data_IF_924395768505
#
_entry.id   IF_924395768505
#
_cell.length_a   1.000
_cell.length_b   1.000
_cell.length_c   1.000
_cell.angle_alpha   90.00
_cell.angle_beta   90.00
_cell.angle_gamma   90.00
#
_symmetry.space_group_name_H-M   'P 1'
#
loop_
_entity.id
_entity.type
_entity.pdbx_description
1 polymer ?
#
# COMPACT_ATOMS: atom_id res chain seq x y z
N UNK A 1 -2.06 20.51 29.79
CA UNK A 1 -2.40 20.78 28.44
C UNK A 1 -1.95 22.35 28.33
N UNK A 2 -2.43 23.27 28.28
CA UNK A 2 -2.01 24.64 27.91
C UNK A 2 -0.77 25.15 27.51
N UNK A 3 -0.10 24.73 29.14
CA UNK A 3 1.33 24.77 29.02
C UNK A 3 2.06 24.44 27.86
N UNK A 4 1.95 22.78 27.41
CA UNK A 4 2.48 22.43 26.53
C UNK A 4 2.51 23.10 25.22
N UNK A 5 0.99 23.33 24.92
CA UNK A 5 0.63 23.59 24.30
C UNK A 5 0.86 25.32 23.59
N UNK A 6 1.27 26.04 24.46
CA UNK A 6 1.92 27.24 24.82
C UNK A 6 3.52 26.93 24.23
N UNK A 7 4.14 26.15 25.08
CA UNK A 7 5.68 25.80 25.20
C UNK A 7 6.34 25.19 23.59
N UNK A 8 5.00 24.39 23.00
CA UNK A 8 5.71 23.29 21.85
C UNK A 8 4.96 23.51 20.31
N UNK A 9 3.33 24.58 20.41
CA UNK A 9 2.62 24.78 19.65
C UNK A 9 1.39 24.30 19.98
N UNK A 10 0.46 25.04 19.48
CA UNK A 10 -0.99 24.99 19.69
C UNK A 10 -1.10 23.21 19.06
N UNK A 11 -1.49 22.42 19.53
CA UNK A 11 -1.82 20.73 19.24
C UNK A 11 -0.71 19.71 19.50
N UNK A 12 0.54 20.06 20.53
CA UNK A 12 0.94 19.25 20.83
C UNK A 12 0.51 18.27 21.49
N UNK A 13 -0.32 18.27 22.42
CA UNK A 13 -1.41 17.69 23.25
C UNK A 13 -2.41 18.11 22.74
N UNK A 14 -3.24 16.86 22.22
CA UNK A 14 -4.75 16.92 22.28
C UNK A 14 -5.23 15.27 23.03
N UNK A 15 -6.84 15.27 22.78
CA UNK A 15 -7.41 14.37 23.71
C UNK A 15 -7.84 13.25 22.13
N UNK A 16 -7.44 12.19 22.05
CA UNK A 16 -7.35 11.04 21.15
C UNK A 16 -8.90 11.01 20.33
N UNK A 17 -10.04 11.62 21.53
CA UNK A 17 -11.63 11.32 20.68
C UNK A 17 -12.18 12.32 20.48
N UNK A 18 -11.41 13.67 21.19
CA UNK A 18 -11.83 14.64 20.42
C UNK A 18 -11.03 14.98 19.00
N UNK A 19 -9.79 14.88 18.65
CA UNK A 19 -9.71 14.77 17.47
C UNK A 19 -9.93 14.09 16.28
N UNK A 20 -11.43 13.83 16.11
CA UNK A 20 -11.83 12.98 15.56
C UNK A 20 -11.32 11.32 14.64
N UNK A 21 -11.55 10.48 15.72
CA UNK A 21 -10.89 9.22 16.24
C UNK A 21 -9.98 8.95 15.10
N UNK A 22 -8.68 8.77 14.92
CA UNK A 22 -7.91 9.80 13.58
C UNK A 22 -7.25 8.46 12.88
N UNK A 23 -8.66 8.11 11.76
CA UNK A 23 -8.64 7.66 10.66
C UNK A 23 -7.25 8.22 9.81
N UNK A 24 -6.37 7.39 9.35
CA UNK A 24 -5.13 7.61 8.45
C UNK A 24 -5.88 7.97 7.13
N UNK A 25 -5.79 9.10 6.65
CA UNK A 25 -6.07 9.15 5.14
C UNK A 25 -5.52 8.62 4.42
N UNK A 26 -6.37 7.87 3.50
CA UNK A 26 -5.44 7.26 2.41
C UNK A 26 -5.32 7.81 1.08
N UNK A 27 -4.80 7.58 0.21
CA UNK A 27 -5.09 7.15 -1.52
C UNK A 27 -5.08 6.02 -2.57
N UNK A 28 -5.52 6.17 -3.52
CA UNK A 28 -5.81 5.18 -4.34
C UNK A 28 -4.10 4.82 -4.85
N UNK A 29 -3.99 3.33 -4.73
CA UNK A 29 -2.68 2.75 -5.15
C UNK A 29 -2.32 2.55 -6.57
N UNK A 30 -3.77 3.18 -7.59
CA UNK A 30 -3.47 2.65 -8.86
C UNK A 30 -4.39 1.49 -9.32
N UNK A 31 -4.21 0.65 -8.41
CA UNK A 31 -4.99 -0.72 -8.48
C UNK A 31 -5.49 -1.08 -7.80
N UNK A 32 -6.99 -1.68 -7.98
CA UNK A 32 -8.43 -1.62 -7.46
C UNK A 32 -8.06 -2.61 -6.30
N UNK A 33 -7.54 -3.76 -6.89
CA UNK A 33 -7.07 -5.35 -5.80
C UNK A 33 -5.87 -4.75 -4.77
N UNK A 34 -5.16 -4.10 -5.16
CA UNK A 34 -4.23 -3.36 -3.63
C UNK A 34 -5.37 -2.68 -2.88
N UNK A 35 -6.09 -1.60 -3.45
CA UNK A 35 -6.45 -0.69 -2.49
C UNK A 35 -7.37 -2.12 -1.93
N UNK A 36 -8.23 -2.70 -2.55
CA UNK A 36 -9.13 -3.92 -1.16
C UNK A 36 -8.52 -4.44 -0.37
N UNK A 37 -7.26 -5.02 -0.47
CA UNK A 37 -5.97 -5.68 0.13
C UNK A 37 -5.90 -4.49 1.20
N UNK A 38 -5.57 -3.40 1.05
CA UNK A 38 -5.07 -2.51 1.78
C UNK A 38 -6.11 -2.29 2.80
N UNK A 39 -7.38 -1.90 2.55
CA UNK A 39 -8.73 -1.23 3.16
C UNK A 39 -8.26 0.76 2.88
N UNK A 40 -8.73 0.69 1.24
CA UNK A 40 -8.66 2.15 1.38
C UNK A 40 -7.20 2.80 0.35
N UNK A 41 -6.34 2.01 0.23
CA UNK A 41 -5.21 2.64 -0.51
C UNK A 41 -4.17 2.72 0.38
N UNK A 42 -3.10 3.78 -0.18
CA UNK A 42 -1.83 3.80 0.26
C UNK A 42 -2.16 4.85 1.48
N UNK A 43 -1.41 4.68 3.00
CA UNK A 43 -2.11 6.09 3.49
C UNK A 43 -0.58 7.33 3.77
N UNK A 44 -1.95 8.53 3.61
CA UNK A 44 -0.90 10.01 3.22
C UNK A 44 0.23 9.96 4.95
N UNK A 45 0.75 10.69 4.85
CA UNK A 45 1.99 11.05 6.11
C UNK A 45 2.71 9.97 6.18
N UNK A 46 2.86 8.62 5.73
CA UNK A 46 3.52 7.62 6.34
C UNK A 46 4.23 6.96 5.01
N UNK A 47 5.60 6.45 5.97
CA UNK A 47 6.39 5.27 5.72
C UNK A 47 5.54 4.38 4.87
N UNK A 48 5.87 3.52 3.46
CA UNK A 48 5.44 2.38 3.30
C UNK A 48 7.33 1.87 2.27
N UNK A 49 6.67 0.81 2.32
CA UNK A 49 7.97 0.02 1.86
C UNK A 49 7.70 -1.11 1.18
N UNK A 50 7.95 -1.30 -0.05
CA UNK A 50 7.59 -2.19 -1.27
C UNK A 50 8.85 -2.86 -1.54
N UNK A 51 8.62 -4.20 -2.00
CA UNK A 51 9.95 -4.78 -1.80
C UNK A 51 9.57 -6.51 -2.48
N UNK A 52 10.74 -7.49 -3.46
CA UNK A 52 10.46 -8.14 -3.74
C UNK A 52 11.79 -8.11 -4.86
N UNK A 53 11.70 -9.60 -5.57
CA UNK A 53 12.59 -9.62 -6.89
C UNK A 53 12.65 -8.91 -7.39
N UNK A 54 14.08 -9.15 -8.47
CA UNK A 54 14.02 -8.14 -9.72
C UNK A 54 12.65 -8.06 -10.82
N UNK A 55 12.63 -7.42 -11.53
CA UNK A 55 11.39 -7.50 -12.88
C UNK A 55 9.98 -7.86 -11.81
N UNK A 56 9.76 -7.60 -10.53
CA UNK A 56 8.32 -8.15 -10.08
C UNK A 56 7.44 -7.22 -9.93
N UNK A 57 7.58 -5.96 -10.61
CA UNK A 57 6.71 -4.73 -10.80
C UNK A 57 6.50 -3.55 -9.60
N UNK A 58 8.21 -3.21 -9.20
CA UNK A 58 8.00 -2.47 -7.88
C UNK A 58 8.06 -1.27 -8.42
N UNK A 59 8.57 -0.73 -9.25
CA UNK A 59 8.40 0.42 -9.89
C UNK A 59 7.18 0.73 -10.79
N UNK A 60 6.92 -0.20 -11.26
CA UNK A 60 5.45 -0.47 -12.34
C UNK A 60 4.18 0.51 -10.77
N UNK A 61 4.43 -0.41 -9.99
CA UNK A 61 3.42 -0.37 -8.16
C UNK A 61 3.69 1.19 -7.95
N UNK A 62 4.48 1.63 -8.06
CA UNK A 62 5.13 2.92 -7.54
C UNK A 62 4.79 4.41 -8.32
N UNK A 63 4.61 3.82 -9.73
CA UNK A 63 4.26 4.73 -11.10
C UNK A 63 3.25 4.23 -11.09
N UNK A 64 2.23 4.05 -10.51
CA UNK A 64 1.10 3.28 -10.54
C UNK A 64 0.50 4.78 -9.47
N UNK A 65 1.19 4.68 -7.80
CA UNK A 65 1.26 5.30 -7.11
C UNK A 65 1.20 7.00 -7.17
N UNK A 66 2.28 7.11 -7.73
CA UNK A 66 2.60 8.57 -8.52
C UNK A 66 1.05 8.92 -9.28
N UNK A 67 1.36 8.39 -10.48
CA UNK A 67 -0.18 8.89 -11.48
C UNK A 67 -1.32 9.18 -10.66
N UNK A 68 -1.60 8.67 -9.56
CA UNK A 68 -2.79 8.85 -8.78
C UNK A 68 -2.71 9.81 -7.73
N UNK A 69 -1.48 10.25 -7.35
CA UNK A 69 -1.28 11.53 -6.73
C UNK A 69 -1.45 12.35 -7.95
N UNK A 70 -0.40 12.77 -8.72
CA UNK A 70 -0.96 13.90 -9.93
C UNK A 70 -2.20 14.03 -10.23
N UNK A 71 -3.00 12.76 -10.11
CA UNK A 71 -4.67 12.95 -10.49
C UNK A 71 -5.74 13.83 -9.43
N UNK A 72 -5.08 13.67 -8.36
CA UNK A 72 -5.21 14.37 -7.50
C UNK A 72 -5.01 15.82 -7.24
N UNK A 73 -4.59 16.58 -8.05
CA UNK A 73 -3.82 17.56 -7.95
C UNK A 73 -2.35 17.52 -7.49
N UNK A 74 -1.95 16.48 -6.70
CA UNK A 74 -0.58 16.83 -5.79
C UNK A 74 0.62 16.26 -6.70
N UNK A 75 1.45 16.73 -5.91
CA UNK A 75 2.84 16.79 -6.41
C UNK A 75 3.81 15.51 -6.05
N UNK A 76 4.40 15.09 -6.55
CA UNK A 76 5.35 14.06 -7.32
C UNK A 76 6.76 14.04 -7.02
N UNK A 77 7.24 13.20 -6.42
CA UNK A 77 8.98 12.81 -6.61
C UNK A 77 9.81 11.58 -6.12
N UNK A 78 10.42 11.75 -7.64
CA UNK A 78 10.98 10.25 -7.98
C UNK A 78 12.31 10.16 -7.39
N UNK A 79 13.12 9.96 -6.79
CA UNK A 79 14.28 9.55 -6.52
C UNK A 79 14.77 8.52 -6.62
N UNK A 80 16.00 8.39 -8.46
CA UNK A 80 16.09 7.74 -8.59
C UNK A 80 17.23 6.87 -8.95
N UNK A 81 17.90 6.45 -7.62
CA UNK A 81 19.02 6.21 -7.34
C UNK A 81 19.34 4.69 -7.82
N UNK A 82 18.71 3.70 -8.73
CA UNK A 82 19.19 3.16 -9.34
C UNK A 82 19.46 3.76 -11.00
N UNK A 83 19.13 4.83 -11.35
CA UNK A 83 19.78 5.33 -13.07
C UNK A 83 18.52 4.82 -13.83
N UNK A 84 17.56 3.94 -13.41
CA UNK A 84 16.81 3.79 -14.10
C UNK A 84 15.18 3.98 -14.54
N UNK A 85 15.05 5.29 -14.23
CA UNK A 85 13.78 5.84 -14.92
C UNK A 85 13.56 5.86 -16.39
N UNK A 86 12.47 5.40 -16.71
CA UNK A 86 11.96 5.77 -18.18
C UNK A 86 10.70 6.15 -18.05
N UNK A 87 11.08 7.68 -18.85
CA UNK A 87 10.41 8.99 -18.89
C UNK A 87 8.79 8.29 -20.26
N UNK A 88 9.06 7.56 -21.14
CA UNK A 88 8.04 6.51 -22.07
C UNK A 88 6.71 5.56 -21.44
N UNK A 89 7.22 5.11 -20.60
CA UNK A 89 7.23 3.88 -19.75
C UNK A 89 6.22 4.30 -18.52
N UNK A 90 6.73 5.58 -18.28
CA UNK A 90 6.45 6.27 -16.93
C UNK A 90 4.67 7.27 -17.69
N UNK A 91 4.86 7.87 -18.70
CA UNK A 91 3.90 8.24 -19.66
C UNK A 91 2.74 7.45 -19.53
N UNK A 92 3.01 6.21 -20.36
CA UNK A 92 2.00 5.56 -20.54
C UNK A 92 1.21 4.62 -19.23
N UNK A 93 1.94 4.90 -18.37
CA UNK A 93 1.28 4.16 -16.97
C UNK A 93 0.24 5.63 -16.54
N UNK A 94 0.19 6.61 -17.19
CA UNK A 94 -0.43 8.43 -17.02
C UNK A 94 0.13 8.94 -16.08
N UNK A 95 1.91 8.79 -15.40
CA UNK A 95 2.29 9.78 -15.11
C UNK A 95 2.30 11.21 -16.09
N UNK A 96 2.30 12.24 -15.06
CA UNK A 96 3.02 13.48 -15.64
C UNK A 96 4.08 13.45 -15.72
N UNK A 97 4.45 13.39 -16.68
CA UNK A 97 6.34 13.59 -16.47
C UNK A 97 6.57 14.51 -16.68
N UNK A 98 5.77 15.73 -16.89
CA UNK A 98 6.39 17.07 -17.47
C UNK A 98 6.26 18.03 -16.00
N UNK A 99 5.74 17.00 -14.58
CA UNK A 99 5.10 18.09 -13.79
C UNK A 99 6.00 17.05 -12.46
N UNK A 100 6.56 15.72 -13.06
CA UNK A 100 7.38 14.64 -12.09
C UNK A 100 8.98 15.59 -11.97
N UNK A 101 8.96 15.59 -10.35
CA UNK A 101 10.19 16.08 -9.89
C UNK A 101 11.15 14.80 -9.86
N UNK A 102 12.33 15.28 -10.48
CA UNK A 102 12.97 13.62 -10.40
C UNK A 102 14.40 13.95 -10.07
N UNK A 103 15.06 13.52 -8.96
CA UNK A 103 16.54 13.53 -8.29
C UNK A 103 17.14 11.99 -9.00
N UNK A 104 18.21 12.19 -9.11
CA UNK A 104 19.25 11.32 -9.56
C UNK A 104 20.61 11.69 -8.52
N UNK A 105 20.94 11.41 -7.63
CA UNK A 105 21.58 11.04 -6.66
C UNK A 105 22.90 11.26 -6.82
N UNK A 106 24.03 11.61 -6.20
CA UNK A 106 25.43 10.86 -6.25
C UNK A 106 25.30 10.10 -5.30
N UNK A 107 24.69 10.05 -4.03
CA UNK A 107 24.98 8.90 -2.84
C UNK A 107 24.08 9.10 -1.85
N UNK A 108 23.54 8.17 -1.49
CA UNK A 108 22.23 7.96 -0.46
C UNK A 108 22.16 8.91 0.73
N UNK A 109 23.36 9.83 1.02
CA UNK A 109 23.40 10.92 1.57
C UNK A 109 22.11 12.19 1.44
N UNK A 110 23.09 12.64 0.09
CA UNK A 110 22.16 13.32 -0.91
C UNK A 110 21.05 12.97 -1.37
N UNK A 111 20.52 11.64 -1.51
CA UNK A 111 19.10 11.21 -2.22
C UNK A 111 18.23 11.32 -0.68
N UNK A 112 18.30 11.19 0.29
CA UNK A 112 17.96 11.08 1.96
C UNK A 112 17.35 12.80 2.39
N UNK A 113 18.53 13.52 1.94
CA UNK A 113 18.49 14.73 2.57
C UNK A 113 17.43 15.51 1.54
N UNK A 114 17.45 15.44 0.15
CA UNK A 114 17.12 16.10 -0.93
C UNK A 114 15.23 15.51 -0.39
N UNK A 115 15.29 14.38 -0.30
CA UNK A 115 13.95 13.72 0.16
C UNK A 115 13.33 14.38 1.32
N UNK A 116 13.68 14.76 2.19
CA UNK A 116 13.41 15.15 3.49
C UNK A 116 13.25 16.24 3.50
N UNK A 117 14.08 17.48 2.56
CA UNK A 117 14.20 18.90 2.04
C UNK A 117 12.70 18.99 1.82
N UNK A 118 12.77 18.39 0.63
CA UNK A 118 11.19 18.46 -0.20
C UNK A 118 9.66 17.91 0.53
N UNK A 119 10.16 16.99 1.65
CA UNK A 119 9.00 16.47 2.68
C UNK A 119 8.70 17.56 3.55
N UNK A 120 9.45 18.65 3.70
CA UNK A 120 9.65 19.87 4.96
C UNK A 120 9.18 20.77 4.21
N UNK A 121 9.25 21.25 3.15
CA UNK A 121 8.57 22.18 2.33
C UNK A 121 7.31 22.46 2.09
N UNK A 122 6.22 20.97 2.28
CA UNK A 122 5.04 20.81 1.97
C UNK A 122 4.92 20.73 0.34
N UNK A 123 5.34 20.70 -0.70
CA UNK A 123 5.34 21.32 -2.08
C UNK A 123 5.29 19.88 -2.76
N UNK A 124 5.45 18.00 -1.44
CA UNK A 124 5.54 17.26 -2.62
C UNK A 124 4.64 16.39 -1.48
N UNK A 125 3.27 15.84 -2.43
CA UNK A 125 2.74 14.57 -1.60
C UNK A 125 3.14 13.55 -1.55
N UNK A 126 3.38 12.66 -2.72
CA UNK A 126 4.42 11.90 -2.57
C UNK A 126 5.88 12.08 -2.61
N UNK A 127 6.80 10.59 -2.63
CA UNK A 127 8.25 10.56 -2.71
C UNK A 127 8.27 9.07 -2.56
N UNK A 128 9.18 8.81 -4.12
CA UNK A 128 9.42 7.51 -4.36
C UNK A 128 10.74 7.21 -4.15
N UNK A 129 11.73 6.55 -3.53
CA UNK A 129 13.13 6.40 -3.60
C UNK A 129 13.12 4.97 -4.27
N UNK A 130 13.67 4.73 -5.38
CA UNK A 130 13.92 3.62 -6.20
C UNK A 130 15.65 3.74 -6.44
N UNK A 131 16.15 2.68 -5.50
CA UNK A 131 15.76 1.89 -4.80
C UNK A 131 16.69 1.99 -3.30
N UNK A 132 16.43 1.53 -2.40
CA UNK A 132 17.17 1.35 -1.18
C UNK A 132 18.24 0.47 -1.33
N UNK A 133 18.15 -0.48 -2.40
CA UNK A 133 19.82 -0.99 -2.03
C UNK A 133 21.07 -0.27 -2.81
N UNK A 134 20.43 0.45 -3.63
CA UNK A 134 21.22 2.03 -4.45
C UNK A 134 21.38 3.16 -3.81
N UNK A 135 20.87 2.92 -1.95
CA UNK A 135 21.69 4.29 -1.42
C UNK A 135 22.73 4.41 -1.17
N UNK A 136 24.02 4.11 -1.54
CA UNK A 136 25.52 3.59 -0.75
C UNK A 136 25.96 5.00 -0.62
N UNK A 137 26.41 4.89 0.15
CA UNK A 137 27.07 5.72 1.49
C UNK A 137 27.97 6.57 0.71
N UNK A 138 28.48 7.95 0.97
CA UNK A 138 29.39 8.61 0.40
C UNK A 138 30.84 8.27 0.35
N UNK A 139 31.28 7.76 1.84
CA UNK A 139 32.32 6.95 2.22
C UNK A 139 32.50 5.45 1.46
N UNK A 140 31.41 4.99 1.17
CA UNK A 140 31.40 3.59 0.07
C UNK A 140 31.91 4.01 -1.30
N UNK A 141 31.13 5.22 -1.56
CA UNK A 141 31.30 5.72 -3.45
C UNK A 141 32.87 6.08 -3.27
N UNK A 142 33.52 6.81 -2.31
CA UNK A 142 34.68 7.13 -2.41
C UNK A 142 35.82 6.05 -2.12
N UNK A 143 35.64 5.34 -1.75
CA UNK A 143 36.50 4.10 -1.09
C UNK A 143 36.73 3.19 -2.03
N UNK A 144 37.98 2.61 -2.04
CA UNK A 144 38.46 1.05 -2.82
C UNK A 144 37.18 -0.17 -2.65
N UNK A 145 36.97 -0.95 -4.00
CA UNK A 145 36.29 -1.74 -3.87
C UNK A 145 36.90 -2.97 -3.05
N UNK A 146 36.04 -3.21 -2.16
CA UNK A 146 36.60 -4.40 -0.92
C UNK A 146 37.20 -3.66 0.35
N UNK A 147 37.18 -2.65 0.59
CA UNK A 147 37.31 -1.95 1.76
C UNK A 147 36.30 -2.04 2.85
N UNK A 148 36.07 -2.71 3.89
CA UNK A 148 35.26 -2.82 4.67
C UNK A 148 34.47 -2.07 5.47
N UNK A 149 33.42 -1.69 4.82
CA UNK A 149 32.60 -0.29 5.23
C UNK A 149 31.22 -0.98 6.37
N UNK A 150 31.27 -1.93 7.28
CA UNK A 150 30.23 -2.81 7.77
C UNK A 150 29.15 -1.69 8.50
N UNK A 151 27.81 -1.48 7.38
CA UNK A 151 26.64 -0.98 7.92
C UNK A 151 26.14 -0.03 8.19
N UNK A 152 27.66 0.77 7.28
CA UNK A 152 27.13 2.45 6.40
C UNK A 152 25.61 2.45 6.69
N UNK A 153 25.36 1.98 5.64
CA UNK A 153 23.83 2.42 4.85
C UNK A 153 22.72 1.87 5.89
N UNK A 154 22.94 1.02 6.57
CA UNK A 154 22.14 0.58 7.67
C UNK A 154 21.91 1.77 8.80
N UNK A 155 23.07 2.37 9.30
CA UNK A 155 22.91 3.62 9.78
C UNK A 155 22.41 4.95 9.59
N UNK A 156 22.95 4.97 8.25
CA UNK A 156 22.19 6.26 7.28
C UNK A 156 20.58 6.04 7.06
N UNK A 157 20.40 4.86 6.82
CA UNK A 157 18.53 4.82 6.87
C UNK A 157 18.10 4.66 8.29
N UNK A 158 18.95 4.54 9.65
CA UNK A 158 18.07 4.53 11.10
C UNK A 158 18.54 5.94 11.39
N UNK A 159 19.03 6.93 10.54
CA UNK A 159 19.09 8.15 10.82
C UNK A 159 17.73 9.02 10.02
N UNK A 160 17.93 8.66 8.85
CA UNK A 160 17.38 9.47 7.85
C UNK A 160 16.20 9.52 8.24
N UNK A 161 15.60 8.02 8.34
CA UNK A 161 14.05 7.46 9.04
C UNK A 161 13.48 7.99 9.90
N UNK A 162 14.45 8.28 10.85
CA UNK A 162 13.82 8.89 11.75
C UNK A 162 13.66 10.10 12.20
N UNK A 163 14.00 11.42 11.25
CA UNK A 163 14.16 12.72 10.86
C UNK A 163 12.83 13.12 9.80
N UNK A 164 12.75 12.29 8.69
CA UNK A 164 11.75 12.07 7.40
C UNK A 164 10.70 11.36 7.84
N UNK A 165 10.39 10.38 8.92
CA UNK A 165 8.85 9.89 8.88
C UNK A 165 8.19 10.82 10.37
N UNK A 166 8.53 11.96 10.97
CA UNK A 166 7.99 12.71 11.56
C UNK A 166 7.68 14.04 10.62
N UNK A 167 8.80 14.11 9.60
CA UNK A 167 8.12 15.46 8.63
C UNK A 167 7.18 14.87 7.36
N UNK A 168 7.46 13.48 7.26
CA UNK A 168 6.02 12.82 6.37
C UNK A 168 4.74 12.86 7.17
N UNK A 169 4.49 12.91 8.62
CA UNK A 169 3.45 12.37 9.33
C UNK A 169 2.76 14.01 9.32
N UNK A 170 3.83 15.60 9.44
CA UNK A 170 3.48 16.69 9.32
C UNK A 170 2.78 16.95 7.80
N UNK A 171 3.61 16.82 6.95
CA UNK A 171 3.33 17.36 6.04
C UNK A 171 2.55 16.60 4.85
N UNK A 172 1.70 15.96 5.45
CA UNK A 172 0.87 14.31 4.60
C UNK A 172 1.29 13.70 3.30
N UNK A 173 2.91 13.73 3.35
CA UNK A 173 3.90 13.46 2.21
C UNK A 173 4.14 12.17 2.72
N UNK A 174 3.51 10.93 1.59
CA UNK A 174 3.81 9.78 1.83
C UNK A 174 4.92 9.40 1.03
N UNK A 175 6.01 8.07 2.27
CA UNK A 175 7.35 7.59 1.55
C UNK A 175 7.40 6.52 1.05
N UNK A 176 7.07 6.24 -0.05
CA UNK A 176 7.51 5.09 -0.72
C UNK A 176 9.17 4.28 -0.64
N UNK A 177 9.28 3.48 -0.40
CA UNK A 177 10.64 3.22 -0.60
C UNK A 177 10.70 2.02 -1.27
N UNK A 178 11.01 1.63 -2.85
CA UNK A 178 11.73 0.24 -3.20
C UNK A 178 12.64 0.02 -2.95
N UNK A 179 12.45 -1.70 -2.74
CA UNK A 179 13.63 -2.04 -1.97
C UNK A 179 13.95 -3.40 -2.47
N UNK A 180 14.94 -4.25 -2.67
CA UNK A 180 15.25 -5.63 -3.25
C UNK A 180 15.37 -6.93 -2.28
N UNK A 181 15.24 -7.98 -2.79
CA UNK A 181 15.09 -8.93 -1.91
C UNK A 181 17.01 -9.76 -1.81
N UNK A 182 17.43 -9.84 -0.52
CA UNK A 182 18.72 -10.46 -0.12
C UNK A 182 18.79 -11.62 0.35
N UNK A 183 19.77 -12.44 0.43
CA UNK A 183 19.62 -14.01 1.18
C UNK A 183 20.66 -13.57 2.40
N UNK A 184 20.28 -14.46 3.68
CA UNK A 184 21.13 -13.69 4.78
C UNK A 184 22.02 -15.50 5.11
N UNK A 185 23.56 -15.36 4.48
CA UNK A 185 24.19 -16.50 4.49
C UNK A 185 24.03 -17.22 5.73
N UNK A 186 23.73 -18.47 6.21
CA UNK A 186 23.82 -18.97 7.34
C UNK A 186 22.83 -19.28 7.88
N UNK A 187 21.79 -19.35 7.37
CA UNK A 187 19.87 -19.32 8.10
C UNK A 187 19.87 -20.80 7.71
N UNK A 188 19.38 -21.81 7.79
CA UNK A 188 19.21 -23.35 7.46
C UNK A 188 17.90 -23.58 8.08
N UNK A 189 17.68 -22.41 8.92
CA UNK A 189 16.23 -22.87 9.18
C UNK A 189 15.29 -21.15 9.63
N UNK A 190 13.67 -21.67 8.69
CA UNK A 190 13.54 -20.09 8.75
C UNK A 190 13.21 -19.51 7.20
N UNK A 191 12.59 -18.56 7.13
CA UNK A 191 12.81 -17.20 5.95
C UNK A 191 14.37 -16.82 5.70
N UNK A 192 15.47 -17.37 4.85
CA UNK A 192 16.26 -16.50 4.78
C UNK A 192 16.62 -15.21 4.29
N UNK A 193 15.52 -14.92 3.48
CA UNK A 193 15.09 -13.18 3.04
C UNK A 193 15.14 -12.52 3.76
N UNK A 194 16.25 -11.14 3.07
CA UNK A 194 15.87 -10.06 4.09
C UNK A 194 16.07 -9.19 3.26
N UNK A 195 16.10 -7.45 3.30
CA UNK A 195 15.49 -6.54 2.76
C UNK A 195 17.02 -5.67 2.72
N UNK A 196 17.61 -5.02 1.79
CA UNK A 196 18.57 -3.83 2.33
C UNK A 196 18.54 -2.47 3.26
N UNK A 197 19.43 -1.98 3.34
CA UNK A 197 19.27 -0.51 4.37
C UNK A 197 19.36 -1.26 5.78
N UNK A 198 19.02 -1.92 6.13
CA UNK A 198 19.10 -3.43 7.52
C UNK A 198 17.51 -2.56 7.67
N UNK A 199 17.56 -3.05 9.48
CA UNK A 199 16.10 -3.45 10.26
C UNK A 199 15.05 -1.91 10.22
N UNK A 200 15.74 -0.64 9.68
CA UNK A 200 15.18 0.24 10.67
C UNK A 200 14.07 0.68 10.23
N UNK A 201 13.84 0.44 8.45
CA UNK A 201 12.02 0.55 7.36
C UNK A 201 11.21 -0.34 7.93
N UNK A 202 11.85 -1.46 8.36
CA UNK A 202 10.75 -2.50 8.68
C UNK A 202 9.77 -2.32 9.86
N UNK A 203 10.53 -1.29 10.65
CA UNK A 203 10.15 -0.83 12.15
C UNK A 203 9.20 0.65 11.35
N UNK A 204 9.85 1.59 10.58
CA UNK A 204 9.13 2.74 10.58
C UNK A 204 8.49 2.72 9.78
N UNK A 205 7.96 2.05 8.44
CA UNK A 205 7.13 1.84 7.34
C UNK A 205 6.00 1.09 8.15
N UNK A 206 4.84 2.03 7.84
CA UNK A 206 3.47 1.49 8.41
C UNK A 206 3.15 0.71 7.50
N UNK A 207 3.16 0.62 5.81
CA UNK A 207 2.29 -0.61 4.96
C UNK A 207 3.89 -1.10 4.67
N UNK A 208 3.82 -2.56 4.31
CA UNK A 208 5.24 -3.14 3.85
C UNK A 208 4.59 -4.36 2.78
N UNK A 209 4.77 -3.66 1.72
CA UNK A 209 4.19 -4.58 0.65
C UNK A 209 5.42 -5.40 -0.25
N UNK A 210 4.80 -7.16 -0.15
CA UNK A 210 6.28 -7.66 -0.86
C UNK A 210 5.18 -8.15 -1.90
N UNK A 211 6.24 -7.87 -3.17
CA UNK A 211 5.61 -7.94 -4.49
C UNK A 211 6.54 -9.37 -5.17
N UNK A 212 5.72 -9.94 -6.12
CA UNK A 212 6.13 -11.33 -6.14
C UNK A 212 5.61 -11.39 -7.59
N UNK A 213 6.35 -12.05 -9.03
CA UNK A 213 5.92 -12.67 -9.77
C UNK A 213 5.41 -14.02 -9.43
N UNK A 214 3.97 -14.35 -9.88
CA UNK A 214 2.97 -15.32 -9.70
C UNK A 214 2.93 -16.36 -11.24
N UNK A 215 3.66 -15.38 -12.09
CA UNK A 215 3.95 -16.32 -13.55
C UNK A 215 3.71 -15.22 -14.89
N UNK A 216 4.39 -15.78 -15.56
CA UNK A 216 3.99 -15.41 -17.48
C UNK A 216 2.66 -14.97 -18.11
N UNK A 217 2.04 -13.85 -18.34
CA UNK A 217 0.94 -13.53 -19.05
C UNK A 217 1.67 -14.13 -20.95
N UNK A 218 1.15 -15.14 -21.26
CA UNK A 218 1.58 -15.52 -22.85
C UNK A 218 0.07 -14.92 -23.55
N UNK A 219 0.99 -14.11 -25.06
CA UNK A 219 0.12 -14.35 -26.09
C UNK A 219 -0.82 -15.38 -26.27
N UNK A 220 -1.87 -14.51 -26.94
CA UNK A 220 -3.09 -15.80 -27.46
C UNK A 220 -2.94 -16.25 -29.02
N UNK A 221 -1.77 -15.79 -29.68
CA UNK A 221 -1.60 -15.81 -30.88
C UNK A 221 0.07 -16.31 -31.33
N UNK A 222 0.68 -16.60 -30.09
CA UNK A 222 2.30 -16.89 -30.32
C UNK A 222 2.73 -17.30 -28.43
N UNK A 223 4.12 -17.69 -28.64
CA UNK A 223 4.73 -17.83 -27.21
C UNK A 223 5.51 -16.83 -26.56
N UNK A 224 5.31 -15.53 -26.79
CA UNK A 224 5.41 -14.05 -26.60
C UNK A 224 4.76 -13.95 -25.65
N UNK A 225 5.53 -13.62 -23.90
CA UNK A 225 5.06 -12.86 -23.10
C UNK A 225 4.97 -11.58 -22.95
N UNK A 226 3.45 -10.98 -22.91
CA UNK A 226 2.93 -10.12 -23.11
C UNK A 226 2.71 -9.39 -21.58
N UNK A 227 3.18 -9.88 -20.22
CA UNK A 227 2.89 -9.72 -19.31
C UNK A 227 2.95 -10.30 -18.53
N UNK A 228 2.83 -9.72 -17.30
CA UNK A 228 3.25 -10.64 -16.08
C UNK A 228 2.44 -10.62 -14.90
N UNK A 229 1.96 -12.09 -14.37
CA UNK A 229 0.59 -11.90 -12.95
C UNK A 229 1.64 -11.27 -12.07
N UNK A 230 1.46 -10.31 -11.20
CA UNK A 230 1.41 -9.94 -9.74
C UNK A 230 1.23 -10.40 -8.75
N UNK A 231 1.34 -10.90 -8.01
CA UNK A 231 1.09 -10.87 -6.30
C UNK A 231 1.44 -10.09 -5.15
N UNK A 232 0.80 -9.24 -4.59
CA UNK A 232 0.94 -8.26 -3.61
C UNK A 232 0.74 -9.19 -2.52
N UNK A 233 1.72 -8.89 -1.06
CA UNK A 233 0.92 -9.19 0.24
C UNK A 233 1.46 -8.34 1.30
N UNK A 234 0.58 -8.28 1.71
CA UNK A 234 0.78 -6.65 2.83
C UNK A 234 1.10 -7.39 3.86
N UNK A 235 2.59 -7.52 3.78
CA UNK A 235 3.31 -8.40 5.15
C UNK A 235 3.42 -7.77 6.38
N UNK A 236 2.79 -5.94 6.56
CA UNK A 236 2.80 -5.44 7.35
C UNK A 236 1.78 -4.33 7.16
N UNK A 237 0.90 -3.81 7.97
CA UNK A 237 -0.45 -3.02 8.18
C UNK A 237 -0.46 -2.26 9.33
N UNK A 238 -0.42 -0.52 10.08
CA UNK A 238 -0.39 -0.04 10.77
C UNK A 238 -1.80 0.33 10.80
N UNK A 239 -2.47 0.72 9.49
CA UNK A 239 -3.86 1.52 8.95
C UNK A 239 -5.11 0.69 8.86
N UNK A 240 -4.33 -0.92 8.64
CA UNK A 240 -5.75 -2.17 7.82
C UNK A 240 -4.96 -3.60 8.50
N UNK A 241 -6.44 -4.21 8.05
CA UNK A 241 -5.16 -5.63 8.30
C UNK A 241 -4.51 -6.02 7.71
N UNK A 242 -2.97 -6.62 8.13
CA UNK A 242 -2.43 -7.36 7.52
C UNK A 242 -2.54 -8.50 6.76
N UNK A 243 -1.93 -8.89 5.74
CA UNK A 243 -1.44 -10.74 5.38
C UNK A 243 -2.78 -10.83 4.23
N UNK A 244 -3.21 -9.68 4.33
CA UNK A 244 -4.21 -9.88 2.78
C UNK A 244 -3.10 -10.16 1.86
N UNK A 245 -3.97 -10.12 0.72
CA UNK A 245 -2.97 -10.23 -0.28
C UNK A 245 -4.05 -9.82 -1.85
N UNK A 246 -3.66 -9.44 -2.35
CA UNK A 246 -4.28 -8.67 -4.03
C UNK A 246 -3.03 -9.63 -5.14
N UNK A 247 -3.72 -9.73 -6.19
CA UNK A 247 -3.49 -10.18 -7.57
C UNK A 247 -4.20 -9.23 -8.72
N UNK A 248 -2.76 -9.03 -9.65
CA UNK A 248 -3.11 -8.31 -10.89
C UNK A 248 -2.20 -8.65 -12.03
N UNK A 249 -2.88 -8.51 -13.32
CA UNK A 249 -1.95 -8.20 -14.51
C UNK A 249 -1.62 -7.43 -15.03
N UNK A 250 0.26 -6.86 -15.16
CA UNK A 250 0.93 -5.98 -15.75
C UNK A 250 1.20 -6.28 -16.80
N UNK A 251 0.84 -5.61 -18.15
CA UNK A 251 0.76 -5.42 -19.60
C UNK A 251 1.87 -4.77 -19.58
N UNK A 252 3.50 -5.34 -20.71
CA UNK A 252 4.23 -5.18 -21.09
C UNK A 252 3.62 -3.55 -21.80
N UNK A 253 4.31 -2.01 -21.43
CA UNK A 253 3.76 -1.10 -22.34
C UNK A 253 3.08 -0.48 -21.48
N UNK A 254 1.84 -0.99 -20.94
CA UNK A 254 0.37 -0.71 -20.18
C UNK A 254 0.52 -0.54 -19.03
N UNK A 255 1.25 -1.25 -18.15
CA UNK A 255 1.35 -1.10 -16.96
C UNK A 255 0.32 -2.08 -16.64
N UNK A 256 -0.89 -1.49 -15.27
CA UNK A 256 -1.78 -3.00 -14.32
C UNK A 256 -2.62 -2.47 -15.06
N UNK A 257 -3.21 -3.88 -15.79
CA UNK A 257 -4.53 -3.75 -16.38
C UNK A 257 -5.95 -3.71 -15.36
N UNK A 258 -6.35 -2.27 -15.38
CA UNK A 258 -7.71 -1.59 -14.94
C UNK A 258 -8.72 -2.93 -14.87
N UNK A 259 -8.94 -3.04 -16.03
CA UNK A 259 -10.13 -3.72 -16.67
C UNK A 259 -10.36 -5.20 -15.70
N UNK A 260 -9.17 -5.77 -15.44
CA UNK A 260 -8.56 -6.79 -15.09
C UNK A 260 -9.25 -6.81 -12.96
N UNK A 261 -8.28 -5.38 -12.65
CA UNK A 261 -8.90 -5.09 -11.54
C UNK A 261 -10.05 -5.31 -10.72
N UNK A 262 -10.42 -4.59 -11.80
CA UNK A 262 -12.57 -4.55 -11.67
C UNK A 262 -12.87 -5.32 -11.84
N UNK A 263 -13.16 -6.43 -12.31
CA UNK A 263 -13.75 -7.90 -12.63
C UNK A 263 -13.20 -8.59 -11.67
N UNK A 264 -12.03 -8.45 -11.35
CA UNK A 264 -11.22 -9.40 -9.69
C UNK A 264 -12.12 -8.86 -8.64
N UNK A 265 -12.20 -7.49 -8.63
CA UNK A 265 -12.64 -7.19 -7.34
C UNK A 265 -14.52 -7.22 -7.17
N UNK A 266 -14.99 -7.18 -8.22
CA UNK A 266 -16.33 -7.51 -8.82
C UNK A 266 -16.79 -9.18 -8.52
N UNK A 267 -15.77 -10.20 -8.65
CA UNK A 267 -15.63 -11.06 -8.36
C UNK A 267 -15.64 -11.94 -7.15
N UNK A 268 -14.86 -10.85 -6.17
CA UNK A 268 -14.56 -11.53 -4.84
C UNK A 268 -15.57 -10.75 -3.65
N UNK A 269 -16.15 -9.53 -4.48
CA UNK A 269 -17.36 -9.04 -3.56
C UNK A 269 -18.42 -9.17 -4.28
N UNK A 270 -19.11 -10.26 -4.48
CA UNK A 270 -20.22 -11.28 -5.46
C UNK A 270 -21.09 -9.51 -6.00
N UNK A 271 -20.20 -9.04 -6.34
CA UNK A 271 -20.96 -7.66 -7.67
C UNK A 271 -21.24 -8.53 -9.00
N UNK A 272 -20.18 -9.34 -9.22
CA UNK A 272 -20.01 -10.02 -10.62
C UNK A 272 -20.21 -11.62 -10.14
N UNK A 273 -21.48 -12.25 -10.66
CA UNK A 273 -21.78 -13.62 -9.83
C UNK A 273 -20.84 -14.75 -11.10
N UNK A 274 -20.11 -15.66 -10.72
CA UNK A 274 -19.43 -16.53 -11.42
C UNK A 274 -20.10 -17.90 -11.28
N UNK A 275 -20.59 -18.55 -12.18
CA UNK A 275 -21.28 -19.55 -12.24
C UNK A 275 -20.61 -21.11 -13.13
N UNK A 276 -19.34 -21.23 -12.80
CA UNK A 276 -18.72 -22.57 -13.33
C UNK A 276 -17.53 -21.22 -14.23
N UNK A 277 -17.59 -21.59 -15.29
CA UNK A 277 -16.69 -20.59 -16.63
C UNK A 277 -17.21 -19.73 -16.89
N UNK A 278 -19.02 -19.14 -16.61
CA UNK A 278 -19.54 -18.05 -16.65
C UNK A 278 -19.55 -17.07 -15.69
N UNK A 279 -19.33 -15.81 -16.34
CA UNK A 279 -19.32 -14.55 -15.77
C UNK A 279 -20.84 -13.86 -15.86
N UNK A 280 -21.75 -13.16 -14.67
CA UNK A 280 -22.70 -12.52 -15.14
C UNK A 280 -22.94 -11.41 -13.77
N UNK A 281 -23.52 -10.63 -14.33
CA UNK A 281 -23.93 -9.16 -13.63
C UNK A 281 -24.86 -9.14 -13.33
N UNK A 282 -25.81 -9.33 -12.49
CA UNK A 282 -27.51 -9.06 -12.21
C UNK A 282 -27.78 -10.33 -13.23
N UNK A 283 -28.97 -10.23 -14.21
CA UNK A 283 -29.13 -10.87 -15.04
C UNK A 283 -28.39 -10.40 -16.50
N UNK A 284 -27.42 -9.77 -16.55
CA UNK A 284 -26.57 -10.10 -17.87
C UNK A 284 -25.56 -10.89 -17.51
N UNK A 285 -25.15 -11.70 -18.93
CA UNK A 285 -24.22 -12.59 -18.78
C UNK A 285 -23.10 -11.67 -19.63
N UNK A 286 -21.88 -11.37 -18.73
CA UNK A 286 -20.59 -10.79 -19.08
C UNK A 286 -19.71 -11.93 -20.55
N UNK A 287 -19.58 -13.42 -20.12
CA UNK A 287 -19.16 -13.93 -20.86
C UNK A 287 -18.52 -15.33 -20.58
N UNK A 288 -18.23 -16.32 -21.03
CA UNK A 288 -17.72 -17.38 -21.04
C UNK A 288 -15.95 -17.73 -20.62
N UNK A 289 -15.75 -17.71 -19.14
CA UNK A 289 -13.79 -17.02 -19.49
C UNK A 289 -13.91 -15.72 -18.95
N UNK A 290 -12.88 -15.51 -18.47
CA UNK A 290 -11.85 -14.72 -17.95
C UNK A 290 -12.27 -13.26 -19.31
N UNK A 291 -11.28 -13.72 -19.65
CA UNK A 291 -11.29 -12.66 -21.69
C UNK A 291 -12.48 -12.23 -22.29
N UNK A 292 -13.66 -13.11 -22.48
CA UNK A 292 -14.78 -12.68 -22.98
C UNK A 292 -15.79 -11.65 -21.80
N UNK A 293 -15.41 -12.07 -20.68
CA UNK A 293 -15.80 -11.18 -20.28
C UNK A 293 -15.17 -9.44 -19.65
N UNK A 294 -14.22 -9.73 -20.19
CA UNK A 294 -13.00 -8.36 -19.77
C UNK A 294 -13.20 -7.55 -21.27
N UNK A 295 -13.47 -8.38 -22.43
CA UNK A 295 -13.99 -8.33 -23.73
C UNK A 295 -15.64 -7.31 -23.90
N UNK A 296 -16.54 -7.82 -23.08
CA UNK A 296 -17.24 -7.28 -23.00
C UNK A 296 -17.66 -6.14 -22.03
N UNK A 297 -16.75 -5.96 -21.23
CA UNK A 297 -16.57 -4.87 -20.02
C UNK A 297 -15.86 -3.57 -21.02
N UNK A 298 -14.89 -3.91 -22.12
CA UNK A 298 -13.81 -3.64 -22.63
C UNK A 298 -14.67 -3.17 -23.89
N UNK A 299 -15.96 -3.36 -24.62
CA UNK A 299 -16.98 -2.85 -25.40
C UNK A 299 -18.33 -2.33 -24.59
N UNK A 300 -17.99 -2.25 -23.64
CA UNK A 300 -19.16 -1.35 -22.92
C UNK A 300 -18.87 -0.31 -21.55
N UNK A 301 -18.25 0.49 -21.74
CA UNK A 301 -17.73 1.44 -20.98
C UNK A 301 -18.53 1.96 -19.71
N UNK A 302 -19.94 2.40 -20.25
CA UNK A 302 -20.88 2.53 -19.19
C UNK A 302 -20.91 1.41 -17.87
N UNK A 303 -21.50 0.29 -18.83
CA UNK A 303 -21.43 -1.21 -17.74
C UNK A 303 -20.07 -1.24 -16.77
N UNK A 304 -18.74 -0.92 -17.58
CA UNK A 304 -17.97 -1.13 -16.54
C UNK A 304 -17.60 0.46 -15.46
N UNK A 305 -17.80 1.33 -15.62
CA UNK A 305 -18.12 2.23 -14.98
C UNK A 305 -18.88 1.97 -13.69
N UNK A 306 -20.57 1.09 -14.19
CA UNK A 306 -21.62 1.02 -13.04
C UNK A 306 -20.64 0.15 -11.80
N UNK A 307 -20.01 -1.12 -12.63
CA UNK A 307 -19.26 -2.21 -11.70
C UNK A 307 -18.15 -1.69 -10.85
N UNK A 308 -17.35 -0.33 -11.75
CA UNK A 308 -16.43 0.07 -10.69
C UNK A 308 -17.10 0.80 -9.63
N UNK A 309 -18.08 1.76 -9.77
CA UNK A 309 -19.02 2.57 -8.87
C UNK A 309 -19.65 1.54 -7.76
N UNK A 310 -20.04 0.61 -7.95
CA UNK A 310 -20.63 -0.50 -7.27
C UNK A 310 -19.33 -1.14 -6.03
N UNK A 311 -18.47 -1.44 -6.82
CA UNK A 311 -17.33 -2.38 -6.24
C UNK A 311 -16.99 -0.98 -5.07
N UNK A 312 -16.15 0.45 -5.33
CA UNK A 312 -16.20 1.47 -4.89
C UNK A 312 -16.96 1.76 -3.55
N UNK A 313 -18.02 1.71 -3.77
CA UNK A 313 -18.94 1.68 -2.60
C UNK A 313 -18.91 0.85 -2.02
N UNK A 314 -19.05 -0.46 -1.93
CA UNK A 314 -19.18 -1.54 -0.95
C UNK A 314 -17.12 -1.61 -0.59
N UNK A 315 -16.65 -1.21 -0.75
CA UNK A 315 -15.53 -0.99 -0.16
C UNK A 315 -15.17 0.15 0.74
N UNK A 316 -15.95 1.10 0.90
CA UNK A 316 -15.94 1.86 1.94
C UNK A 316 -17.12 1.70 2.36
N UNK A 317 -18.09 0.98 2.39
CA UNK A 317 -19.36 0.32 3.13
C UNK A 317 -18.53 -0.56 4.14
N UNK A 318 -17.60 -1.50 3.79
CA UNK A 318 -17.25 -2.49 3.83
C UNK A 318 -15.98 -2.18 5.12
N UNK A 319 -15.60 -0.82 4.63
CA UNK A 319 -14.74 -0.20 5.93
C UNK A 319 -15.57 0.20 7.18
N UNK A 320 -16.59 0.92 7.36
CA UNK A 320 -17.78 1.92 7.83
C UNK A 320 -18.21 0.11 9.01
N UNK A 321 -18.48 -0.75 8.27
CA UNK A 321 -19.11 -1.70 9.11
C UNK A 321 -18.50 -2.72 9.89
N UNK A 322 -16.54 -2.37 9.66
CA UNK A 322 -15.78 -2.38 10.40
C UNK A 322 -14.83 -2.33 11.34
N UNK A 323 -14.98 -0.76 11.22
CA UNK A 323 -14.75 0.25 11.74
C UNK A 323 -15.56 0.83 13.70
N UNK A 324 -17.10 -0.21 13.26
CA UNK A 324 -18.12 0.11 14.67
C UNK A 324 -17.14 -1.20 15.89
N UNK A 325 -16.76 -0.02 17.10
CA UNK A 325 -16.34 -0.96 18.23
C UNK A 325 -17.43 -2.08 18.27
N UNK A 326 -17.23 -3.25 18.94
CA UNK A 326 -18.50 -4.23 19.52
C UNK A 326 -18.61 -3.52 21.19
N UNK A 327 -19.55 -2.68 21.02
CA UNK A 327 -20.04 -2.39 22.22
C UNK A 327 -20.97 -3.66 22.35
N UNK A 328 -20.66 -4.39 23.23
CA UNK A 328 -21.29 -5.19 23.76
C UNK A 328 -22.50 -4.48 24.58
N UNK A 329 -23.49 -4.59 24.52
CA UNK A 329 -24.28 -4.33 25.65
C UNK A 329 -24.37 -5.43 26.74
N UNK A 330 -24.30 -4.92 27.78
CA UNK A 330 -25.17 -5.49 29.17
C UNK A 330 -24.33 -4.96 30.05
N UNK A 331 -25.18 -4.17 31.17
CA UNK A 331 -25.46 -3.84 32.59
C UNK A 331 -26.34 -3.21 33.04
N UNK A 332 -27.34 -3.79 33.22
CA UNK A 332 -29.14 -3.16 33.23
C UNK A 332 -29.05 -3.56 34.61
N UNK A 333 -28.10 -3.35 35.87
CA UNK A 333 -28.14 -3.07 37.27
C UNK A 333 -29.54 -2.67 37.78
N UNK A 334 -31.02 -3.73 37.38
CA UNK A 334 -32.18 -3.41 38.32
C UNK A 334 -31.85 -3.77 39.70
N UNK A 335 -31.80 -2.87 40.80
CA UNK A 335 -32.51 -3.18 41.94
C UNK A 335 -33.32 -3.51 42.78
N UNK A 336 -34.26 -3.75 43.27
CA UNK A 336 -35.53 -4.16 43.94
C UNK A 336 -36.37 -4.98 43.26
N UNK A 337 -37.07 -5.48 43.60
CA UNK A 337 -37.49 -5.83 44.52
C UNK A 337 -37.41 -7.31 45.00
N UNK A 338 -38.14 -7.72 46.93
CA UNK A 338 -38.10 -8.17 47.80
C UNK A 338 -39.84 -9.18 47.76
N UNK A 339 -39.59 -10.12 47.22
CA UNK A 339 -40.89 -10.62 47.78
C UNK A 339 -40.78 -12.53 48.20
N UNK A 340 -41.29 -12.81 48.92
CA UNK A 340 -41.38 -13.97 49.95
C UNK A 340 -42.18 -14.93 49.59
N UNK A 341 -41.59 -16.16 48.95
CA UNK A 341 -42.06 -17.69 49.16
C UNK A 341 -41.68 -18.58 50.23
N UNK A 342 -42.63 -18.40 51.58
CA UNK A 342 -43.06 -19.68 52.03
C UNK A 342 -43.50 -21.14 51.24
N UNK A 343 -42.19 -22.03 51.81
CA UNK A 343 -42.87 -23.06 51.00
C UNK A 343 -42.52 -24.45 52.19
N UNK A 344 -43.55 -25.10 52.49
CA UNK A 344 -43.79 -26.15 53.27
C UNK A 344 -44.83 -27.25 53.19
N UNK A 345 -44.17 -28.62 53.64
CA UNK A 345 -44.68 -30.02 53.44
C UNK A 345 -43.47 -30.38 52.27
N UNK A 346 -43.28 -31.89 52.34
CA UNK A 346 -43.67 -33.08 52.78
C UNK A 346 -42.65 -34.19 52.75
N UNK A 347 -42.24 -34.98 52.97
CA UNK A 347 -41.95 -35.69 54.44
C UNK A 347 -40.69 -36.60 54.19
N UNK A 348 -40.20 -36.97 55.72
CA UNK A 348 -39.13 -38.36 55.62
C UNK A 348 -39.24 -39.24 54.80
N UNK A 349 -38.60 -40.16 54.66
CA UNK A 349 -38.21 -41.04 54.48
C UNK A 349 -36.50 -42.09 54.61
#
# INVERSE_FOLDING_TARGET
MNDINSSFGKGSVTRLGSAGGALVETFSSGILTLDLALGGGLPKGRVVEIYGPESSGKTTLALHAIAEVQKLGGNAMLVDAEHAFDPAYSKALGVDVENLIVCQPDNGEMALETADRMCRSGAVDLICVDSVSALTPRAEIEGEIGMQQMGLQARLMSQALRKMSGNASKAGCTLIFLNQIRYKIGVYYGNPEVTSGGIALKFFASVRLEIRSAGKIKSSKGDEDIGLRARVRVQKSKVSRPYKQAEFEIMFGEGVSKLGCILDCAEIMEVVVKKGSWYSYEDQRLGQGREKALQHLRENPALQDEIEKKVRLLMLDGEVHRSTPLMSSSSSSASHREEEEEDSLDDFQ
#
